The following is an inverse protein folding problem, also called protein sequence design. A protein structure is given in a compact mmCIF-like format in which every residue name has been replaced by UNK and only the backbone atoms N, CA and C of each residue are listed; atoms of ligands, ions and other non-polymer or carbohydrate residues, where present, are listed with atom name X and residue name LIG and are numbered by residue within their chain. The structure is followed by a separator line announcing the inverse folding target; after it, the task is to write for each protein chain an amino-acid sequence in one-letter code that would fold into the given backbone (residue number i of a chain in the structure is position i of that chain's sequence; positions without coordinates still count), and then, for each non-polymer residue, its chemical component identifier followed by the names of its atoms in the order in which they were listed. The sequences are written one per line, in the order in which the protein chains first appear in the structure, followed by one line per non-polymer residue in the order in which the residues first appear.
data_IF_116205084918
#
_entry.id   IF_116205084918
#
_cell.length_a   1.000
_cell.length_b   1.000
_cell.length_c   1.000
_cell.angle_alpha   90.00
_cell.angle_beta   90.00
_cell.angle_gamma   90.00
#
_symmetry.space_group_name_H-M   'P 1'
#
loop_
_entity.id
_entity.type
_entity.pdbx_description
1 polymer ?
#
# COMPACT_ATOMS: atom_id res chain seq x y z
N UNK A 1 14.92 -10.94 -7.17
CA UNK A 1 14.97 -10.20 -6.02
C UNK A 1 15.01 -10.09 -4.51
N UNK A 2 16.47 -9.90 -3.48
CA UNK A 2 15.75 -10.21 -2.08
C UNK A 2 14.74 -9.51 -1.66
N UNK A 3 13.61 -10.41 -1.02
CA UNK A 3 12.58 -9.98 -0.01
C UNK A 3 13.10 -9.17 0.57
N UNK A 4 12.40 -7.79 1.06
CA UNK A 4 13.33 -7.00 1.29
C UNK A 4 12.99 -7.37 2.96
N UNK A 5 14.80 -7.76 3.18
CA UNK A 5 14.62 -8.68 4.35
C UNK A 5 14.88 -7.12 5.34
N UNK A 6 13.67 -6.73 5.90
CA UNK A 6 13.28 -6.47 7.19
C UNK A 6 14.71 -6.76 8.05
N UNK A 7 15.35 -5.65 8.34
CA UNK A 7 16.65 -6.02 9.71
C UNK A 7 16.11 -7.09 10.54
N UNK A 8 16.76 -8.41 10.77
CA UNK A 8 16.09 -8.52 11.88
C UNK A 8 16.21 -8.23 13.39
N UNK A 9 15.03 -8.01 13.67
CA UNK A 9 14.94 -6.46 14.91
C UNK A 9 13.60 -5.88 14.79
N UNK A 10 13.88 -5.32 13.42
CA UNK A 10 13.08 -4.28 12.95
C UNK A 10 11.32 -4.80 13.16
N UNK A 11 10.44 -4.05 13.95
CA UNK A 11 9.18 -4.04 13.81
C UNK A 11 8.30 -3.84 12.45
N UNK A 12 7.95 -4.98 12.35
CA UNK A 12 7.18 -4.79 10.98
C UNK A 12 5.77 -3.78 11.29
N UNK A 13 5.29 -3.30 10.01
CA UNK A 13 4.72 -1.86 10.29
C UNK A 13 3.68 -2.36 9.34
N UNK A 14 2.39 -2.23 9.53
CA UNK A 14 0.84 -2.23 8.80
C UNK A 14 0.03 -1.12 9.22
N UNK A 15 -0.79 -0.24 8.12
CA UNK A 15 -1.66 1.04 8.99
C UNK A 15 -3.28 0.61 7.96
N UNK A 16 -4.17 0.86 8.29
CA UNK A 16 -5.56 1.39 7.81
C UNK A 16 -5.61 2.50 7.92
N UNK A 17 -5.47 3.08 6.27
CA UNK A 17 -5.20 4.79 6.47
C UNK A 17 -4.46 5.32 7.26
N UNK A 18 -4.36 6.42 8.10
CA UNK A 18 -3.14 6.76 8.76
C UNK A 18 -2.86 5.81 10.95
N UNK A 19 -4.17 4.68 10.63
CA UNK A 19 -4.31 3.78 11.84
C UNK A 19 -3.55 3.10 11.59
N UNK A 20 -1.84 2.93 12.74
CA UNK A 20 -1.08 1.77 12.51
C UNK A 20 -1.91 0.66 13.35
N UNK A 21 -1.56 -0.69 13.24
CA UNK A 21 -1.88 -1.88 13.55
C UNK A 21 -0.89 -2.54 14.20
N UNK A 22 -1.39 -2.87 15.63
CA UNK A 22 -0.52 -3.10 16.68
C UNK A 22 0.15 -4.40 16.77
N UNK A 23 1.03 -4.95 17.23
CA UNK A 23 1.38 -6.15 17.71
C UNK A 23 2.09 -6.77 16.83
N UNK A 24 2.17 -6.00 15.62
CA UNK A 24 3.42 -6.65 14.36
C UNK A 24 4.50 -6.60 14.72
N UNK A 25 4.87 -7.89 14.36
CA UNK A 25 6.58 -8.27 14.51
C UNK A 25 7.61 -8.79 12.97
N UNK A 26 6.56 -9.17 11.91
CA UNK A 26 6.62 -9.86 10.95
C UNK A 26 5.57 -9.32 9.73
N UNK A 27 5.67 -8.98 8.22
CA UNK A 27 5.19 -8.13 7.12
C UNK A 27 5.61 -9.15 5.93
N UNK A 28 4.90 -9.50 5.22
CA UNK A 28 5.73 -10.20 3.61
C UNK A 28 4.63 -9.26 2.74
N UNK A 29 4.89 -8.60 1.97
CA UNK A 29 4.57 -7.43 1.04
C UNK A 29 4.16 -8.57 -0.60
N UNK A 30 3.03 -8.70 -0.87
CA UNK A 30 2.72 -9.42 -2.03
C UNK A 30 3.62 -8.97 -3.15
N UNK A 31 4.32 -9.77 -3.62
CA UNK A 31 5.21 -9.39 -5.09
C UNK A 31 4.63 -10.20 -6.39
N UNK A 32 4.64 -9.80 -7.38
CA UNK A 32 4.71 -10.59 -8.69
C UNK A 32 4.77 -11.57 -8.81
N UNK A 33 4.22 -12.90 -9.45
CA UNK A 33 4.90 -14.45 -9.36
C UNK A 33 3.97 -14.66 -11.39
N UNK A 34 4.77 -15.15 -11.64
CA UNK A 34 4.17 -15.60 -13.25
C UNK A 34 3.80 -16.96 -12.90
N UNK A 35 3.15 -17.18 -13.41
CA UNK A 35 2.19 -18.67 -13.51
C UNK A 35 3.10 -18.91 -14.46
N UNK A 36 3.53 -20.67 -14.22
CA UNK A 36 4.11 -21.38 -15.52
C UNK A 36 3.34 -23.03 -15.93
N UNK A 37 3.46 -22.97 -17.26
CA UNK A 37 2.66 -24.34 -17.41
C UNK A 37 4.04 -24.81 -18.52
N UNK A 38 4.23 -26.40 -17.53
CA UNK A 38 5.14 -27.54 -18.16
C UNK A 38 4.85 -27.99 -18.97
N UNK A 39 5.33 -28.50 -20.27
CA UNK A 39 4.75 -28.88 -21.68
C UNK A 39 5.61 -30.29 -21.52
N UNK A 40 5.08 -31.34 -21.25
CA UNK A 40 5.76 -32.69 -21.10
C UNK A 40 4.68 -33.46 -22.60
N UNK A 41 6.14 -33.75 -23.63
CA UNK A 41 5.87 -34.91 -24.37
C UNK A 41 6.01 -35.38 -24.39
N UNK A 42 5.65 -36.75 -24.71
CA UNK A 42 6.04 -38.09 -24.65
C UNK A 42 7.27 -38.60 -25.50
N UNK A 43 8.41 -39.32 -24.53
CA UNK A 43 9.70 -39.72 -25.90
C UNK A 43 10.55 -38.10 -25.61
N UNK A 44 10.19 -37.01 -25.05
CA UNK A 44 11.11 -36.06 -24.88
C UNK A 44 11.78 -36.15 -23.67
N UNK A 45 13.11 -36.27 -23.73
CA UNK A 45 14.05 -35.97 -22.12
C UNK A 45 14.44 -34.68 -21.72
N UNK A 46 13.82 -33.57 -22.86
CA UNK A 46 13.67 -32.32 -22.31
C UNK A 46 12.28 -31.27 -22.12
N UNK A 47 11.92 -31.19 -20.97
CA UNK A 47 10.57 -30.30 -20.36
C UNK A 47 11.21 -28.81 -20.95
N UNK A 48 9.70 -28.00 -20.99
CA UNK A 48 9.46 -26.52 -21.83
C UNK A 48 8.71 -25.66 -20.58
N UNK A 49 9.51 -24.98 -19.65
CA UNK A 49 7.90 -23.78 -19.47
C UNK A 49 7.89 -22.87 -20.00
N UNK A 50 6.86 -22.93 -20.31
CA UNK A 50 6.19 -21.53 -20.73
C UNK A 50 5.35 -20.52 -19.36
N UNK A 51 5.81 -19.62 -19.46
CA UNK A 51 5.04 -18.25 -18.78
C UNK A 51 3.76 -18.08 -19.19
N UNK A 52 2.91 -17.69 -18.37
CA UNK A 52 1.41 -17.41 -18.60
C UNK A 52 1.26 -15.72 -18.35
N UNK A 53 0.02 -16.35 -16.95
CA UNK A 53 -0.07 -15.17 -16.14
C UNK A 53 0.58 -14.79 -15.69
N UNK A 54 0.77 -13.22 -15.07
CA UNK A 54 1.09 -12.48 -13.66
C UNK A 54 0.19 -12.77 -12.48
N UNK A 55 0.08 -13.09 -11.74
CA UNK A 55 -0.89 -12.40 -10.61
C UNK A 55 0.34 -12.04 -9.24
N UNK A 56 -0.51 -11.32 -8.42
CA UNK A 56 -0.05 -11.05 -6.78
C UNK A 56 0.70 -12.57 -6.30
N UNK A 57 1.35 -12.77 -5.54
CA UNK A 57 1.41 -13.79 -4.73
C UNK A 57 0.98 -13.44 -3.06
N UNK A 58 0.87 -14.21 -2.37
CA UNK A 58 -0.17 -14.06 -1.08
C UNK A 58 0.84 -13.08 -0.30
N UNK A 59 0.21 -11.89 0.57
CA UNK A 59 1.62 -11.27 1.66
C UNK A 59 1.06 -11.70 3.55
N UNK A 60 1.57 -11.25 3.85
CA UNK A 60 1.29 -11.98 5.33
C UNK A 60 1.90 -10.59 6.66
N UNK A 61 0.90 -10.92 7.29
CA UNK A 61 0.89 -9.99 8.45
C UNK A 61 0.98 -10.95 9.57
N UNK A 62 2.10 -10.94 10.63
CA UNK A 62 2.20 -11.58 11.84
C UNK A 62 2.20 -11.16 13.15
N UNK A 63 1.77 -11.57 14.45
CA UNK A 63 2.36 -10.35 15.10
C UNK A 63 1.78 -11.28 16.37
N UNK A 64 1.46 -10.44 17.79
CA UNK A 64 1.02 -10.89 19.03
C UNK A 64 -0.46 -10.07 18.60
N UNK A 65 -1.30 -10.92 18.82
CA UNK A 65 -2.68 -10.11 19.40
C UNK A 65 -2.85 -9.38 20.38
N UNK A 66 -3.36 -8.09 20.02
CA UNK A 66 -3.74 -7.10 20.92
C UNK A 66 -4.76 -6.58 21.45
N UNK A 67 -5.43 -7.22 22.28
CA UNK A 67 -6.99 -6.96 22.71
C UNK A 67 -7.56 -5.96 22.69
N UNK A 68 -6.78 -4.72 22.47
CA UNK A 68 -7.61 -3.47 22.64
C UNK A 68 -6.97 -2.78 21.12
N UNK A 69 -6.78 -3.36 20.10
CA UNK A 69 -6.37 -2.95 18.76
C UNK A 69 -7.86 -3.23 17.96
N UNK A 70 -8.76 -2.44 18.26
CA UNK A 70 -10.11 -2.09 17.96
C UNK A 70 -10.22 -1.47 16.29
N UNK A 71 -8.86 -1.06 15.78
CA UNK A 71 -8.95 -0.32 14.75
C UNK A 71 -8.03 -0.88 13.90
N UNK A 72 -7.18 -1.87 14.19
CA UNK A 72 -6.26 -2.63 13.71
C UNK A 72 -6.49 -4.30 13.05
N UNK A 73 -6.15 -5.24 14.11
CA UNK A 73 -6.29 -6.24 13.99
C UNK A 73 -8.17 -6.93 14.18
N UNK A 74 -8.92 -5.85 14.83
CA UNK A 74 -10.23 -6.03 14.82
C UNK A 74 -10.67 -6.32 13.35
N UNK A 75 -10.42 -4.86 12.81
CA UNK A 75 -10.76 -4.16 11.67
C UNK A 75 -10.59 -5.79 10.61
N UNK A 76 -8.82 -5.97 10.77
CA UNK A 76 -8.77 -7.09 9.55
C UNK A 76 -9.73 -8.68 10.21
N UNK A 77 -10.15 -8.66 10.81
CA UNK A 77 -10.88 -9.89 11.36
C UNK A 77 -12.32 -9.31 10.83
N UNK A 78 -13.33 -8.36 10.97
CA UNK A 78 -13.78 -7.93 10.48
C UNK A 78 -14.39 -7.99 9.09
N UNK A 79 -13.33 -7.40 8.17
CA UNK A 79 -12.80 -7.51 7.10
C UNK A 79 -12.89 -8.78 6.29
N UNK A 80 -12.64 -9.84 7.05
CA UNK A 80 -12.53 -11.13 6.51
C UNK A 80 -13.96 -12.02 7.20
N UNK A 81 -14.76 -11.18 7.71
CA UNK A 81 -16.05 -12.15 8.05
C UNK A 81 -16.92 -11.46 6.98
N UNK A 82 -16.94 -10.11 7.14
CA UNK A 82 -17.41 -9.42 5.70
C UNK A 82 -17.17 -9.94 4.06
N UNK A 83 -16.20 -10.36 3.90
CA UNK A 83 -15.63 -10.38 2.43
C UNK A 83 -15.20 -9.32 1.86
N UNK A 84 -15.20 -8.57 2.79
CA UNK A 84 -14.65 -6.51 2.52
C UNK A 84 -13.50 -6.62 1.97
N UNK A 85 -13.01 -5.99 0.96
CA UNK A 85 -11.62 -5.39 0.67
C UNK A 85 -11.09 -4.40 1.38
N UNK A 86 -9.66 -3.78 1.95
CA UNK A 86 -9.27 -2.68 2.18
C UNK A 86 -8.62 -2.04 1.07
N UNK A 87 -9.32 -1.12 0.76
CA UNK A 87 -8.93 0.20 0.02
C UNK A 87 -7.79 0.99 0.51
N UNK A 88 -7.61 0.75 1.61
CA UNK A 88 -6.19 2.09 2.47
C UNK A 88 -5.23 1.07 3.11
N UNK A 89 -5.26 0.02 2.91
CA UNK A 89 -4.11 -1.18 3.45
C UNK A 89 -2.82 -0.67 2.99
N UNK A 90 -2.16 -0.22 3.90
CA UNK A 90 -0.80 0.06 3.71
C UNK A 90 0.29 -0.58 4.44
N UNK A 91 1.22 -1.36 3.58
CA UNK A 91 2.16 -2.31 4.32
C UNK A 91 3.98 -1.53 3.71
N UNK A 92 4.45 -1.43 5.25
CA UNK A 92 5.95 -0.54 5.05
C UNK A 92 6.18 -1.65 4.80
N UNK A 93 7.50 -0.88 3.41
CA UNK A 93 9.00 -1.55 3.70
C UNK A 93 9.23 -0.93 4.64
N UNK A 94 9.63 0.37 4.83
CA UNK A 94 10.32 0.77 6.22
C UNK A 94 9.67 2.18 6.75
N UNK A 95 10.36 3.04 7.54
CA UNK A 95 9.66 3.76 8.64
C UNK A 95 8.25 5.01 7.62
N UNK A 96 8.61 5.21 6.46
CA UNK A 96 8.08 6.19 5.54
C UNK A 96 7.31 5.64 4.38
N UNK A 97 8.06 4.86 3.40
CA UNK A 97 7.53 4.06 2.54
C UNK A 97 6.64 2.31 2.13
N UNK A 98 5.04 2.86 1.63
CA UNK A 98 4.69 1.29 1.93
C UNK A 98 4.15 1.14 0.42
N UNK A 99 3.53 0.01 0.43
CA UNK A 99 2.93 -0.32 -0.32
C UNK A 99 1.25 -0.23 0.02
N UNK A 100 0.70 0.28 -1.38
CA UNK A 100 -1.29 0.71 -1.13
C UNK A 100 -1.66 0.26 -2.32
N UNK A 101 -3.20 -0.35 -2.06
CA UNK A 101 -4.22 -0.45 -3.69
C UNK A 101 -3.64 0.95 -4.15
N UNK A 102 -3.66 0.99 -5.43
CA UNK A 102 -3.60 2.29 -6.52
C UNK A 102 -5.40 2.33 -7.18
N UNK A 103 -5.72 3.38 -5.87
CA UNK A 103 -6.93 3.51 -6.61
C UNK A 103 -7.43 4.58 -7.75
N UNK A 104 -6.05 5.43 -8.01
CA UNK A 104 -5.95 6.07 -9.36
C UNK A 104 -6.38 5.73 -10.62
N UNK A 105 -5.19 4.47 -10.98
CA UNK A 105 -5.47 3.78 -12.15
C UNK A 105 -6.51 2.92 -11.99
N UNK A 106 -6.70 2.38 -10.95
CA UNK A 106 -7.64 1.27 -10.68
C UNK A 106 -8.48 1.30 -9.67
N UNK A 107 -9.62 1.46 -10.29
CA UNK A 107 -10.70 1.82 -8.74
C UNK A 107 -11.55 1.32 -7.81
N UNK A 108 -11.26 0.10 -8.74
CA UNK A 108 -11.63 -1.68 -7.76
C UNK A 108 -10.23 -2.37 -6.78
N UNK A 109 -9.29 -1.62 -7.16
CA UNK A 109 -8.20 -1.77 -6.73
C UNK A 109 -8.11 -1.63 -4.94
N UNK A 110 -7.91 -3.18 -4.38
CA UNK A 110 -8.05 -3.81 -2.54
C UNK A 110 -7.29 -4.63 -2.17
N UNK A 111 -6.78 -4.68 -0.77
CA UNK A 111 -6.79 -5.94 -0.42
C UNK A 111 -7.68 -6.89 0.29
N UNK A 112 -7.65 -7.97 0.28
CA UNK A 112 -8.38 -8.78 0.99
C UNK A 112 -7.91 -9.60 1.79
N UNK A 113 -8.75 -9.87 3.04
CA UNK A 113 -7.81 -10.81 4.32
C UNK A 113 -8.40 -11.99 3.71
N UNK A 114 -7.86 -12.93 3.35
CA UNK A 114 -8.35 -14.45 3.02
C UNK A 114 -8.38 -15.42 4.19
N UNK A 115 -7.64 -14.84 5.23
CA UNK A 115 -7.60 -16.08 6.49
C UNK A 115 -6.80 -14.99 7.66
N UNK A 116 -7.51 -15.39 8.83
CA UNK A 116 -6.81 -15.05 10.21
C UNK A 116 -6.66 -16.23 10.74
N UNK A 117 -5.42 -16.64 11.72
CA UNK A 117 -5.05 -17.87 12.32
C UNK A 117 -6.23 -18.18 13.53
N UNK A 118 -6.66 -18.69 14.18
CA UNK A 118 -7.20 -18.86 15.38
C UNK A 118 -6.35 -18.70 16.84
N UNK A 119 -7.13 -17.89 17.24
CA UNK A 119 -6.13 -17.19 19.06
C UNK A 119 -5.54 -18.67 19.78
N UNK A 120 -4.69 -19.26 19.37
CA UNK A 120 -4.47 -20.44 20.35
C UNK A 120 -3.24 -19.97 21.67
N UNK A 121 -3.58 -20.03 22.79
CA UNK A 121 -2.53 -19.40 23.98
C UNK A 121 -1.53 -20.10 24.04
N UNK A 122 -0.80 -19.73 23.31
CA UNK A 122 0.60 -20.58 23.85
C UNK A 122 0.72 -20.51 25.43
N UNK A 123 1.65 -21.62 25.87
CA UNK A 123 2.50 -22.60 27.28
C UNK A 123 2.98 -20.86 27.88
N UNK A 124 3.27 -19.91 27.10
CA UNK A 124 3.53 -18.54 27.76
C UNK A 124 2.99 -17.63 27.92
N UNK A 125 1.44 -17.24 27.64
CA UNK A 125 0.25 -16.40 27.71
C UNK A 125 0.20 -16.09 26.56
N UNK A 126 1.17 -15.93 25.83
CA UNK A 126 1.37 -14.87 23.90
C UNK A 126 0.27 -15.84 23.54
N UNK A 127 -0.88 -14.84 22.66
CA UNK A 127 -2.02 -15.13 21.44
C UNK A 127 -0.92 -14.79 20.59
N UNK A 128 -0.97 -15.73 19.66
CA UNK A 128 0.04 -15.80 18.07
C UNK A 128 -1.56 -14.54 17.63
N UNK A 129 -1.06 -13.80 16.29
CA UNK A 129 -1.53 -12.96 15.18
C UNK A 129 -1.21 -13.68 14.00
N UNK A 130 -1.87 -13.73 13.46
CA UNK A 130 -1.69 -14.21 12.01
C UNK A 130 -2.85 -13.81 11.04
N UNK A 131 -2.55 -13.04 9.67
CA UNK A 131 -3.52 -12.54 8.70
C UNK A 131 -2.70 -13.12 7.58
N UNK A 132 -3.59 -13.65 6.21
CA UNK A 132 -2.97 -13.94 5.10
C UNK A 132 -3.58 -12.69 3.81
N UNK A 133 -2.90 -11.93 3.10
CA UNK A 133 -3.35 -10.86 2.09
C UNK A 133 -3.86 -11.39 1.10
N UNK A 134 -4.72 -11.22 0.29
CA UNK A 134 -4.59 -11.59 -1.16
C UNK A 134 -5.02 -9.81 -1.93
N UNK A 135 -4.44 -9.50 -2.93
CA UNK A 135 -4.10 -8.41 -4.12
C UNK A 135 -5.72 -8.35 -4.79
N UNK A 136 -6.38 -7.32 -5.19
CA UNK A 136 -7.25 -7.66 -5.84
C UNK A 136 -6.69 -5.67 -6.62
N UNK A 137 -6.58 -6.15 -8.30
CA UNK A 137 -6.28 -5.10 -8.67
C UNK A 137 -4.51 -4.96 -8.81
N UNK A 138 -4.49 -3.34 -8.64
CA UNK A 138 -2.63 -2.75 -9.19
C UNK A 138 -2.44 -2.30 -7.81
N UNK A 139 -1.35 -2.38 -7.17
CA UNK A 139 -0.66 -2.25 -6.05
C UNK A 139 0.29 -1.11 -6.57
N UNK A 140 0.55 -0.22 -5.63
CA UNK A 140 1.41 1.04 -6.25
C UNK A 140 2.62 0.90 -4.71
N UNK A 141 3.95 1.78 -5.05
CA UNK A 141 4.84 2.04 -4.14
C UNK A 141 5.08 3.18 -4.00
N UNK A 142 4.64 3.77 -3.03
CA UNK A 142 4.62 5.12 -2.34
C UNK A 142 6.42 5.14 -1.51
N UNK A 143 6.69 5.72 -2.35
CA UNK A 143 8.30 6.31 -1.69
C UNK A 143 8.49 8.06 -2.21
N UNK A 144 7.90 8.46 -2.88
CA UNK A 144 8.22 10.10 -2.32
C UNK A 144 6.95 10.70 -1.69
N UNK A 145 7.41 11.60 -1.09
CA UNK A 145 7.30 12.09 0.41
C UNK A 145 7.05 13.56 0.55
N UNK A 146 6.25 14.33 0.89
CA UNK A 146 6.10 15.98 1.08
C UNK A 146 5.23 15.98 2.52
N UNK A 147 5.43 16.90 2.93
CA UNK A 147 4.96 17.47 4.63
C UNK A 147 4.74 18.51 4.33
N UNK A 148 3.92 19.35 5.14
CA UNK A 148 4.34 20.85 5.65
C UNK A 148 3.00 22.00 5.26
N UNK A 149 3.23 22.84 6.22
CA UNK A 149 2.12 24.01 6.06
C UNK A 149 2.03 24.86 4.84
N UNK A 150 3.10 24.61 3.73
CA UNK A 150 3.48 25.13 2.58
C UNK A 150 2.33 24.83 1.63
N UNK A 151 2.17 23.69 1.87
CA UNK A 151 0.93 22.86 0.92
C UNK A 151 -0.04 23.56 0.91
N UNK A 152 -0.85 23.95 -0.34
CA UNK A 152 -1.66 24.25 -0.98
C UNK A 152 -2.44 23.18 -2.55
N UNK A 153 -3.71 23.34 -2.25
CA UNK A 153 -4.82 22.61 -2.81
C UNK A 153 -5.54 23.67 -4.08
N UNK A 154 -5.76 23.10 -5.11
CA UNK A 154 -6.32 23.88 -6.50
C UNK A 154 -6.85 22.86 -6.67
N UNK A 155 -8.54 23.34 -7.73
CA UNK A 155 -8.87 21.68 -8.65
C UNK A 155 -8.31 20.64 -9.45
N UNK A 156 -6.98 21.19 -9.71
CA UNK A 156 -6.40 20.84 -10.57
C UNK A 156 -4.51 20.98 -10.43
N UNK A 157 -4.28 21.79 -10.02
CA UNK A 157 -2.67 21.15 -8.71
C UNK A 157 -2.33 21.53 -7.44
N UNK A 158 -1.54 20.83 -6.91
CA UNK A 158 -1.15 20.63 -5.91
C UNK A 158 0.07 21.92 -5.70
N UNK A 159 0.47 22.49 -4.66
CA UNK A 159 1.39 23.52 -5.01
C UNK A 159 2.29 23.47 -3.64
N UNK A 160 3.35 23.36 -2.98
CA UNK A 160 4.52 23.42 -1.97
C UNK A 160 5.39 24.65 -1.87
N UNK A 161 5.08 26.02 -1.66
CA UNK A 161 6.40 27.03 -1.69
C UNK A 161 7.57 26.19 -1.20
N UNK A 162 7.74 25.46 -0.54
CA UNK A 162 8.91 25.05 0.18
C UNK A 162 9.49 24.27 -1.38
N UNK A 163 9.24 24.15 -2.44
CA UNK A 163 9.55 23.43 -4.20
C UNK A 163 9.98 22.07 -3.43
N UNK A 164 10.09 21.35 -2.68
CA UNK A 164 10.17 19.89 -2.07
C UNK A 164 9.73 18.94 -3.49
N UNK A 165 8.65 19.06 -3.85
CA UNK A 165 7.86 18.14 -4.94
C UNK A 165 9.40 16.88 -5.80
N UNK A 166 10.48 18.00 -6.94
CA UNK A 166 11.21 17.39 -7.35
C UNK A 166 12.12 16.63 -6.60
N UNK A 167 12.77 17.27 -5.83
CA UNK A 167 13.61 16.50 -4.58
C UNK A 167 12.94 15.34 -3.68
N UNK A 168 12.00 14.87 -3.36
CA UNK A 168 11.28 14.16 -3.45
C UNK A 168 11.10 12.74 -3.79
N UNK A 169 11.21 13.20 -4.95
CA UNK A 169 10.94 11.99 -6.06
C UNK A 169 9.71 12.38 -7.09
N UNK A 170 8.75 12.84 -7.20
CA UNK A 170 7.96 13.11 -7.62
C UNK A 170 8.24 13.09 -9.15
N UNK A 171 7.15 11.91 -10.01
CA UNK A 171 7.42 12.17 -11.06
C UNK A 171 5.93 11.69 -11.72
N UNK A 172 5.75 11.59 -13.43
CA UNK A 172 4.28 11.89 -14.27
C UNK A 172 4.12 11.08 -13.95
N UNK A 173 3.04 10.41 -14.13
CA UNK A 173 2.25 8.98 -13.87
C UNK A 173 2.18 8.84 -12.03
N UNK A 174 2.68 9.00 -11.03
CA UNK A 174 2.24 8.62 -9.75
C UNK A 174 0.66 9.08 -9.56
N UNK A 175 0.33 7.80 -8.96
CA UNK A 175 -0.63 8.30 -8.03
C UNK A 175 -0.86 8.99 -6.53
N UNK A 176 -1.46 9.56 -5.96
CA UNK A 176 -1.43 10.37 -5.10
C UNK A 176 -2.12 9.56 -3.61
N UNK A 177 -1.49 9.74 -2.53
CA UNK A 177 -2.37 9.74 -1.41
C UNK A 177 -2.30 10.95 -0.35
N UNK A 178 -3.37 11.75 -0.15
CA UNK A 178 -3.24 12.58 0.48
C UNK A 178 -4.19 12.70 2.13
N UNK A 179 -3.00 12.78 3.35
CA UNK A 179 -3.52 12.84 4.41
C UNK A 179 -3.75 13.95 5.14
N UNK A 180 -4.62 14.14 6.04
CA UNK A 180 -4.56 15.07 6.90
C UNK A 180 -4.99 16.78 6.48
N UNK A 181 -5.59 16.51 5.28
CA UNK A 181 -6.50 17.51 4.37
C UNK A 181 -7.83 17.62 5.30
N UNK A 182 -8.18 18.48 4.64
CA UNK A 182 -10.01 19.00 5.76
C UNK A 182 -10.90 18.25 4.88
N UNK A 183 -10.29 18.70 3.60
CA UNK A 183 -11.39 18.27 2.26
C UNK A 183 -10.83 17.18 0.77
N UNK A 184 -9.50 17.01 1.24
CA UNK A 184 -9.07 16.43 -0.04
C UNK A 184 -8.81 14.79 0.42
N UNK A 185 -8.58 14.42 1.78
CA UNK A 185 -8.06 13.19 2.40
C UNK A 185 -8.69 11.94 1.47
N UNK A 186 -8.03 10.83 1.24
CA UNK A 186 -8.18 9.89 0.06
C UNK A 186 -9.13 9.84 -1.00
N UNK A 187 -8.63 11.71 -2.01
CA UNK A 187 -8.57 12.09 -3.26
C UNK A 187 -7.44 11.75 -4.12
N UNK A 188 -8.47 10.45 -4.49
CA UNK A 188 -7.36 8.91 -6.05
C UNK A 188 -6.67 10.48 -7.07
N UNK A 189 -5.82 10.67 -7.14
CA UNK A 189 -5.54 11.71 -8.31
C UNK A 189 -3.72 10.96 -8.70
N UNK A 190 -3.63 11.28 -10.02
CA UNK A 190 -2.90 11.25 -10.90
C UNK A 190 -1.71 12.10 -11.52
N UNK A 191 -0.54 12.22 -11.15
CA UNK A 191 -0.02 13.50 -11.54
C UNK A 191 0.70 13.63 -13.15
N UNK A 192 0.27 14.52 -13.48
CA UNK A 192 0.22 14.83 -15.24
C UNK A 192 1.69 15.67 -15.72
N UNK A 193 1.97 16.09 -14.34
CA UNK A 193 3.51 17.53 -15.00
C UNK A 193 3.64 17.58 -13.26
N UNK A 194 4.80 17.95 -13.15
CA UNK A 194 5.79 17.87 -12.28
C UNK A 194 6.70 19.27 -12.30
N UNK A 195 6.29 19.88 -11.52
CA UNK A 195 7.85 21.36 -11.01
C UNK A 195 8.19 21.37 -10.33
N UNK A 196 9.05 22.17 -9.54
CA UNK A 196 9.60 23.01 -8.56
C UNK A 196 8.48 23.82 -7.55
N UNK A 197 7.85 22.97 -6.65
CA UNK A 197 6.77 23.37 -5.91
C UNK A 197 5.28 23.59 -6.18
N UNK A 198 5.03 22.62 -7.78
CA UNK A 198 3.79 22.59 -8.48
C UNK A 198 4.07 21.33 -9.02
N UNK A 199 2.72 20.32 -8.21
CA UNK A 199 2.43 19.34 -9.21
C UNK A 199 0.91 19.64 -10.19
N UNK A 200 0.92 19.27 -11.53
CA UNK A 200 -0.26 19.24 -11.94
C UNK A 200 -0.72 17.89 -11.72
N UNK A 201 -2.29 17.70 -11.61
CA UNK A 201 -2.99 16.16 -11.00
C UNK A 201 -3.91 16.43 -11.76
N UNK A 202 -4.60 15.14 -12.37
CA UNK A 202 -5.87 14.68 -12.48
C UNK A 202 -6.51 14.02 -11.41
N UNK A 203 -7.72 14.32 -11.38
CA UNK A 203 -8.40 13.89 -9.75
C UNK A 203 -9.08 12.77 -10.52
N UNK A 204 -9.37 11.64 -9.83
CA UNK A 204 -10.04 10.26 -11.00
C UNK A 204 -11.34 9.86 -9.97
N UNK A 205 -11.20 10.23 -8.72
CA UNK A 205 -13.03 9.73 -8.19
C UNK A 205 -13.41 11.12 -7.97
N UNK A 206 -13.14 11.69 -6.87
CA UNK A 206 -13.27 13.07 -6.48
C UNK A 206 -13.00 14.22 -6.77
N UNK A 207 -13.34 15.48 -7.08
CA UNK A 207 -12.16 16.77 -7.46
C UNK A 207 -11.56 16.89 -6.24
N UNK A 208 -10.26 17.58 -6.57
CA UNK A 208 -9.80 18.60 -5.47
C UNK A 208 -10.71 19.63 -5.27
N UNK A 209 -10.67 19.64 -3.51
CA UNK A 209 -10.86 21.35 -3.50
C UNK A 209 -10.22 22.26 -2.96
N UNK A 210 -10.35 23.46 -2.93
CA UNK A 210 -9.49 24.59 -3.23
C UNK A 210 -8.98 24.59 -1.78
N UNK A 211 -8.04 24.55 -1.01
CA UNK A 211 -7.14 24.71 0.23
C UNK A 211 -5.81 25.10 0.65
N UNK A 212 -5.80 25.82 1.48
CA UNK A 212 -4.50 26.47 1.42
C UNK A 212 -4.17 26.62 3.22
N UNK A 213 -2.87 26.63 3.34
CA UNK A 213 -2.02 26.47 4.98
C UNK A 213 -2.08 25.21 5.72
N UNK A 214 -2.19 24.44 4.50
CA UNK A 214 -1.72 22.94 5.23
C UNK A 214 -1.21 22.41 6.10
N UNK A 215 -1.18 22.69 7.53
CA UNK A 215 -0.49 22.30 8.62
C UNK A 215 -1.01 20.79 8.55
N UNK A 216 0.19 19.71 8.99
CA UNK A 216 0.19 18.11 9.24
C UNK A 216 -0.75 17.95 7.78
N UNK A 217 -0.61 18.36 6.83
CA UNK A 217 -0.82 17.57 5.85
C UNK A 217 0.45 17.09 4.91
N UNK A 218 -0.11 15.54 4.46
CA UNK A 218 0.73 14.75 3.96
C UNK A 218 0.69 14.57 2.54
N UNK A 219 1.51 14.34 1.44
CA UNK A 219 1.07 13.65 0.40
C UNK A 219 2.57 12.47 0.06
N UNK A 220 1.51 11.31 -0.07
CA UNK A 220 2.49 10.62 -0.86
C UNK A 220 2.23 10.11 -2.21
N UNK A 221 3.41 10.03 -3.05
CA UNK A 221 3.53 9.74 -4.45
C UNK A 221 3.62 8.78 -4.91
N UNK A 222 3.11 8.20 -5.46
CA UNK A 222 3.70 6.21 -5.50
C UNK A 222 3.68 5.75 -7.05
N UNK A 223 4.36 4.51 -7.25
CA UNK A 223 4.00 4.28 -9.03
C UNK A 223 3.83 2.85 -8.98
N UNK A 224 3.25 2.60 -9.82
CA UNK A 224 2.49 1.27 -10.06
C UNK A 224 3.70 0.20 -10.11
N UNK A 225 3.40 -0.70 -9.09
CA UNK A 225 4.54 -2.10 -8.79
C UNK A 225 4.84 -3.01 -9.97
N UNK A 226 5.44 -2.39 -11.31
CA UNK A 226 6.02 -2.95 -12.40
C UNK A 226 7.14 -3.03 -11.50
N UNK A 227 7.37 -4.54 -11.28
CA UNK A 227 8.81 -4.99 -11.34
C UNK A 227 10.00 -5.03 -12.37
N UNK A 228 10.74 -3.84 -12.07
CA UNK A 228 11.85 -4.13 -13.66
C UNK A 228 13.10 -5.00 -12.86
#
# INVERSE_FOLDING_TARGET
MSTPNYQKGAKAKAAIGTTTIKGLNSLTIPGVERNTIDVEEFDQDFDFTVPTSAKWTEGALAGNYVGNDSTGQTVLRQRLFDNEGLPNLRLYENESDFWAPDLANDDSSVIYVKGVAGTEVTKSGVIPFSATLLVQGLLARFDAHVSGATLAFTTTTITDSGSGFVTAGFSVGDTIIIEGSTSNDDVACIVTAVAAGTLTVTAKVRTLTAESALAGTRIHGGQIGVTE
#
